data_IF_561744784978
#
_entry.id   IF_561744784978
#
_cell.length_a   1.000
_cell.length_b   1.000
_cell.length_c   1.000
_cell.angle_alpha   90.00
_cell.angle_beta   90.00
_cell.angle_gamma   90.00
#
_symmetry.space_group_name_H-M   'P 1'
#
loop_
_entity.id
_entity.type
_entity.pdbx_description
1 polymer ?
#
# COMPACT_ATOMS: atom_id res chain seq x y z
N UNK A 1 -36.35 6.47 36.84
CA UNK A 1 -35.67 5.30 35.93
C UNK A 1 -34.76 5.95 35.16
N UNK A 2 -33.76 5.67 34.87
CA UNK A 2 -32.78 6.33 33.96
C UNK A 2 -32.69 5.57 32.61
N UNK A 3 -32.99 5.94 31.45
CA UNK A 3 -33.13 5.40 30.30
C UNK A 3 -32.11 6.65 29.63
N UNK A 4 -31.47 6.87 29.11
CA UNK A 4 -30.82 7.56 27.52
C UNK A 4 -29.30 7.48 27.63
N UNK A 5 -28.42 6.84 27.43
CA UNK A 5 -26.95 6.60 27.05
C UNK A 5 -27.39 5.81 25.35
N UNK A 6 -27.89 6.72 24.43
CA UNK A 6 -27.00 6.66 23.30
C UNK A 6 -25.96 6.56 23.07
N UNK A 7 -25.08 5.69 23.52
CA UNK A 7 -23.62 5.39 22.70
C UNK A 7 -23.98 5.46 21.52
N UNK A 8 -23.58 6.75 20.72
CA UNK A 8 -23.65 6.90 19.43
C UNK A 8 -22.07 6.31 19.00
N UNK A 9 -22.07 4.81 18.95
CA UNK A 9 -20.97 4.31 18.00
C UNK A 9 -20.85 5.17 17.09
N UNK A 10 -19.30 5.59 16.90
CA UNK A 10 -18.95 6.35 15.37
C UNK A 10 -18.58 5.00 14.62
N UNK A 11 -18.48 4.93 13.40
CA UNK A 11 -17.84 4.08 12.30
C UNK A 11 -16.46 3.67 13.48
N UNK A 12 -16.99 1.98 13.41
CA UNK A 12 -15.88 1.21 13.87
C UNK A 12 -14.30 1.61 13.20
N UNK A 13 -13.34 2.01 13.84
CA UNK A 13 -12.01 3.12 13.27
C UNK A 13 -11.31 1.85 13.32
N UNK A 14 -11.18 0.80 12.74
CA UNK A 14 -9.71 -0.02 12.42
C UNK A 14 -8.58 0.79 12.76
N UNK A 15 -8.07 0.15 13.57
CA UNK A 15 -6.66 0.70 13.95
C UNK A 15 -5.32 0.36 12.93
N UNK A 16 -4.21 1.24 12.85
CA UNK A 16 -2.56 0.84 12.27
C UNK A 16 -1.88 -0.26 13.05
N UNK A 17 -1.74 -0.76 12.44
CA UNK A 17 -1.21 -2.66 13.52
C UNK A 17 0.26 -2.48 13.25
N UNK A 18 0.85 -1.87 12.07
CA UNK A 18 2.52 -1.91 11.85
C UNK A 18 2.33 -1.21 10.79
N UNK A 19 3.43 -0.33 10.53
CA UNK A 19 4.20 0.32 8.98
C UNK A 19 5.29 -0.83 8.78
N UNK A 20 4.91 -1.07 7.64
CA UNK A 20 6.30 -1.81 6.76
C UNK A 20 7.15 -1.09 6.40
N UNK A 21 8.29 -0.41 6.56
CA UNK A 21 8.98 0.48 5.91
C UNK A 21 10.15 -0.21 5.73
N UNK A 22 11.29 0.41 4.71
CA UNK A 22 12.01 -0.26 3.97
C UNK A 22 12.46 0.14 2.34
N UNK A 23 11.34 0.14 1.90
CA UNK A 23 11.20 0.51 0.52
C UNK A 23 12.17 2.04 0.66
N UNK A 24 13.10 2.33 -1.01
CA UNK A 24 13.61 3.32 -1.30
C UNK A 24 12.94 4.07 -1.73
N UNK A 25 11.59 3.87 -2.63
CA UNK A 25 10.40 4.73 -3.12
C UNK A 25 9.03 4.04 -2.89
N UNK A 26 7.91 4.78 -3.94
CA UNK A 26 7.33 4.04 -3.65
C UNK A 26 6.19 2.63 -3.48
N UNK A 27 5.94 2.13 -2.90
CA UNK A 27 5.41 0.95 -2.78
C UNK A 27 3.95 1.07 -3.94
N UNK A 28 3.99 0.54 -4.48
CA UNK A 28 3.17 0.20 -6.01
C UNK A 28 2.28 -0.41 -6.23
N UNK A 29 3.10 -1.70 -5.25
CA UNK A 29 1.89 -3.08 -5.04
C UNK A 29 1.78 -4.00 -4.12
N UNK A 30 1.14 -4.40 -3.08
CA UNK A 30 1.01 -5.31 -1.94
C UNK A 30 -0.18 -6.48 -2.47
N UNK A 31 0.32 -7.80 -1.77
CA UNK A 31 -0.63 -8.99 -1.31
C UNK A 31 -0.20 -9.57 -0.31
N UNK A 32 -1.71 -10.25 0.21
CA UNK A 32 -1.04 -10.92 1.24
C UNK A 32 -1.25 -12.63 0.80
N UNK A 33 -0.25 -13.40 1.59
CA UNK A 33 -0.41 -14.90 1.23
C UNK A 33 -1.83 -15.41 1.73
N UNK A 34 -2.07 -16.86 1.15
CA UNK A 34 -3.61 -16.81 1.48
C UNK A 34 -3.25 -17.99 2.77
N UNK A 35 -2.13 -18.08 3.21
CA UNK A 35 -1.80 -18.45 4.73
C UNK A 35 -2.05 -17.08 5.81
N UNK A 36 -1.88 -15.88 5.55
CA UNK A 36 -1.84 -14.64 6.09
C UNK A 36 -0.48 -14.43 6.79
N UNK A 37 0.35 -15.51 6.37
CA UNK A 37 1.71 -15.21 7.60
C UNK A 37 2.80 -14.38 6.90
N UNK A 38 2.61 -14.06 5.51
CA UNK A 38 3.60 -13.34 4.57
C UNK A 38 2.56 -12.24 4.31
N UNK A 39 3.80 -10.81 4.16
CA UNK A 39 3.19 -9.86 3.02
C UNK A 39 4.04 -9.42 1.91
N UNK A 40 3.56 -9.81 0.70
CA UNK A 40 5.07 -9.21 -0.80
C UNK A 40 4.39 -8.18 -0.81
N UNK A 41 5.55 -6.87 -1.34
CA UNK A 41 5.76 -5.52 -1.34
C UNK A 41 6.43 -5.26 -2.60
N UNK A 42 5.83 -4.60 -3.98
CA UNK A 42 6.27 -4.15 -4.84
C UNK A 42 6.43 -2.64 -4.88
N UNK A 43 7.81 -2.15 -5.24
CA UNK A 43 8.07 -0.72 -5.54
C UNK A 43 8.88 -0.19 -5.78
N UNK A 44 8.77 1.15 -6.49
CA UNK A 44 9.69 1.50 -7.52
C UNK A 44 11.03 1.94 -7.69
N UNK A 45 11.29 1.34 -5.91
CA UNK A 45 13.08 1.17 -5.38
C UNK A 45 13.19 -0.17 -6.69
N UNK A 46 12.44 -0.65 -7.49
CA UNK A 46 12.93 -2.08 -8.50
C UNK A 46 12.70 -3.40 -7.42
N UNK A 47 12.20 -3.13 -6.06
CA UNK A 47 12.51 -4.25 -5.33
C UNK A 47 11.34 -5.15 -5.13
N UNK A 48 10.89 -6.54 -4.97
CA UNK A 48 10.05 -7.43 -4.67
C UNK A 48 10.66 -7.83 -3.10
N UNK A 49 9.55 -7.26 -1.74
CA UNK A 49 9.98 -7.54 -0.37
C UNK A 49 9.03 -8.54 -0.42
N UNK A 50 9.28 -9.42 0.92
CA UNK A 50 8.75 -10.45 1.82
C UNK A 50 8.85 -10.02 3.21
N UNK A 51 7.81 -10.30 3.92
CA UNK A 51 7.75 -9.21 5.03
C UNK A 51 6.59 -10.74 6.18
N UNK A 52 7.21 -10.66 6.94
CA UNK A 52 6.56 -11.60 7.95
C UNK A 52 5.09 -11.05 8.42
N UNK A 53 3.54 -11.44 8.22
CA UNK A 53 2.14 -10.44 8.44
C UNK A 53 2.21 -10.51 9.86
N UNK A 54 2.48 -11.27 10.58
CA UNK A 54 2.72 -10.96 12.36
C UNK A 54 3.83 -10.27 13.13
N UNK A 55 4.52 -9.76 12.60
CA UNK A 55 5.46 -9.20 13.20
C UNK A 55 5.70 -7.80 12.48
N UNK A 56 5.62 -7.85 11.09
CA UNK A 56 6.36 -7.15 10.32
C UNK A 56 7.37 -6.70 9.76
N UNK A 57 8.11 -8.14 9.92
CA UNK A 57 9.68 -7.57 9.73
C UNK A 57 9.87 -7.93 8.81
N UNK A 58 10.57 -7.66 7.37
CA UNK A 58 11.73 -7.97 6.59
C UNK A 58 12.18 -9.41 6.90
N UNK A 59 11.33 -10.46 5.87
CA UNK A 59 12.06 -11.52 5.42
C UNK A 59 12.87 -11.81 4.58
N UNK A 60 12.91 -10.93 3.81
CA UNK A 60 13.62 -11.72 1.99
C UNK A 60 13.43 -9.94 1.54
N UNK A 61 14.35 -9.63 0.30
CA UNK A 61 14.10 -9.17 -0.89
C UNK A 61 14.31 -10.15 -1.87
N UNK A 62 13.19 -10.75 -2.81
CA UNK A 62 13.43 -11.44 -3.59
C UNK A 62 13.71 -11.51 -4.79
N UNK A 63 13.41 -9.87 -5.01
CA UNK A 63 14.29 -9.77 -6.70
C UNK A 63 14.44 -7.85 -6.22
N UNK A 64 15.96 -7.25 -6.62
CA UNK A 64 16.26 -6.64 -7.19
C UNK A 64 16.98 -5.92 -8.34
N UNK A 65 15.93 -4.89 -9.20
CA UNK A 65 16.32 -4.26 -10.38
C UNK A 65 16.41 -3.40 -10.47
N UNK A 66 17.01 -2.53 -11.75
CA UNK A 66 16.70 -1.01 -11.78
C UNK A 66 15.32 -0.64 -12.25
N UNK A 67 14.86 -1.09 -13.00
CA UNK A 67 13.42 -0.97 -13.08
C UNK A 67 12.38 -1.03 -12.39
N UNK A 68 11.62 -0.08 -12.41
CA UNK A 68 10.18 0.29 -11.23
C UNK A 68 9.41 -0.73 -11.60
N UNK A 69 9.07 -1.76 -10.44
CA UNK A 69 7.93 -2.35 -10.24
C UNK A 69 6.71 -1.89 -10.00
N UNK A 70 5.56 -1.83 -11.04
CA UNK A 70 4.76 -1.36 -10.84
C UNK A 70 3.70 -2.02 -10.22
N UNK A 71 3.12 -3.53 -10.35
CA UNK A 71 2.06 -4.35 -9.67
C UNK A 71 2.83 -5.74 -9.56
N UNK A 72 2.06 -5.99 -8.79
CA UNK A 72 2.16 -7.77 -8.46
C UNK A 72 0.78 -8.27 -7.64
N UNK A 73 0.94 -9.77 -8.24
CA UNK A 73 -0.19 -10.71 -7.89
C UNK A 73 0.29 -12.06 -7.42
N UNK A 74 -0.31 -12.32 -6.60
CA UNK A 74 0.64 -13.97 -5.92
C UNK A 74 -0.86 -14.70 -6.05
N UNK A 75 -0.12 -16.10 -6.46
CA UNK A 75 -0.76 -17.24 -7.18
C UNK A 75 -1.68 -17.32 -5.55
N UNK A 76 -2.74 -18.17 -5.73
CA UNK A 76 -3.75 -18.73 -4.73
C UNK A 76 -3.50 -19.59 -3.77
N UNK A 77 -2.00 -20.53 -4.37
CA UNK A 77 -1.38 -21.49 -3.47
C UNK A 77 -0.35 -20.85 -2.89
N UNK A 78 0.28 -19.72 -3.19
CA UNK A 78 1.12 -18.99 -2.49
C UNK A 78 2.61 -19.13 -2.97
N UNK A 79 2.94 -19.85 -3.98
CA UNK A 79 4.25 -20.44 -4.17
C UNK A 79 4.38 -19.56 -5.66
N UNK A 80 3.44 -18.99 -6.59
CA UNK A 80 4.10 -18.32 -7.04
C UNK A 80 3.62 -16.84 -7.51
N UNK A 81 4.60 -15.87 -7.31
CA UNK A 81 4.50 -14.31 -7.66
C UNK A 81 4.60 -13.89 -8.97
N UNK A 82 4.16 -13.21 -9.87
CA UNK A 82 4.35 -12.32 -10.74
C UNK A 82 4.33 -10.82 -10.41
N UNK A 83 5.27 -10.34 -10.91
CA UNK A 83 5.59 -9.04 -11.28
C UNK A 83 5.82 -8.46 -12.29
N UNK A 84 5.14 -6.62 -12.57
CA UNK A 84 5.31 -6.01 -13.59
C UNK A 84 6.02 -5.39 -13.83
N UNK A 85 6.67 -4.81 -14.70
CA UNK A 85 7.77 -3.76 -14.79
C UNK A 85 7.53 -2.27 -15.16
N UNK A 86 8.31 -1.26 -15.39
CA UNK A 86 8.13 -0.22 -16.17
C UNK A 86 8.62 -0.51 -17.30
N UNK A 87 9.74 -1.36 -17.69
CA UNK A 87 9.79 -1.84 -18.97
C UNK A 87 8.97 -2.66 -20.19
N UNK A 88 8.20 -2.91 -19.62
CA UNK A 88 7.14 -3.67 -20.40
C UNK A 88 7.21 -5.03 -19.84
N UNK A 89 8.06 -5.82 -18.96
CA UNK A 89 8.17 -7.11 -18.68
C UNK A 89 7.78 -7.09 -17.29
N UNK A 90 7.06 -8.74 -17.48
CA UNK A 90 6.80 -9.36 -16.73
C UNK A 90 7.49 -10.62 -16.23
N UNK A 91 7.93 -10.53 -14.86
CA UNK A 91 8.54 -11.50 -14.55
C UNK A 91 7.76 -12.91 -13.53
N UNK A 92 7.90 -14.07 -13.59
CA UNK A 92 7.38 -14.59 -12.82
C UNK A 92 8.16 -15.68 -12.10
N UNK A 93 8.22 -15.69 -10.51
CA UNK A 93 9.05 -16.06 -9.71
C UNK A 93 8.66 -17.17 -8.66
N UNK A 94 9.08 -17.61 -7.92
CA UNK A 94 9.09 -18.76 -6.79
C UNK A 94 8.82 -17.91 -5.90
N UNK A 95 7.84 -17.33 -5.14
CA UNK A 95 7.62 -16.84 -4.16
C UNK A 95 8.37 -17.19 -2.58
N UNK A 96 9.06 -18.40 -2.78
CA UNK A 96 10.07 -18.94 -1.43
C UNK A 96 11.53 -18.71 -1.61
N UNK A 97 12.19 -19.05 -3.02
CA UNK A 97 13.30 -18.64 -3.28
C UNK A 97 13.07 -17.30 -3.86
N UNK A 98 12.92 -16.84 -4.64
CA UNK A 98 13.06 -15.46 -5.60
C UNK A 98 13.29 -16.24 -6.72
N UNK A 99 13.42 -17.73 -7.08
CA UNK A 99 13.97 -18.12 -8.49
C UNK A 99 12.65 -17.65 -9.54
N UNK A 100 13.79 -17.08 -10.42
CA UNK A 100 12.87 -17.06 -11.81
C UNK A 100 12.29 -18.39 -12.36
N UNK A 101 11.19 -18.48 -12.57
CA UNK A 101 10.37 -19.23 -13.28
C UNK A 101 10.29 -18.88 -14.56
N UNK A 102 9.52 -17.81 -15.18
CA UNK A 102 9.54 -17.60 -16.45
C UNK A 102 9.65 -16.51 -16.34
N UNK A 103 9.49 -15.62 -18.24
CA UNK A 103 9.69 -13.92 -18.12
C UNK A 103 9.34 -13.77 -19.59
N UNK A 104 8.36 -13.25 -19.91
CA UNK A 104 8.01 -12.88 -21.44
C UNK A 104 7.36 -10.99 -21.21
N UNK A 105 7.76 -10.51 -22.38
CA UNK A 105 7.38 -8.76 -22.48
C UNK A 105 6.16 -9.22 -23.54
N UNK A 106 4.80 -8.64 -23.15
CA UNK A 106 3.45 -8.62 -23.56
C UNK A 106 3.95 -7.63 -24.64
N UNK A 107 4.89 -6.19 -24.34
CA UNK A 107 4.37 -5.06 -24.66
C UNK A 107 5.42 -4.34 -24.31
N UNK A 108 6.37 -3.37 -25.44
CA UNK A 108 7.54 -2.44 -24.87
C UNK A 108 6.67 -1.30 -23.40
N UNK A 109 5.95 -1.68 -23.74
CA UNK A 109 5.39 0.11 -22.81
C UNK A 109 5.33 -0.96 -21.58
N UNK A 110 5.14 0.00 -20.51
CA UNK A 110 4.76 -0.47 -18.74
C UNK A 110 3.62 -1.33 -18.61
N UNK A 111 3.74 -2.20 -18.01
CA UNK A 111 2.63 -3.00 -17.24
C UNK A 111 2.23 -2.42 -15.83
N UNK A 112 1.09 -2.34 -15.95
CA UNK A 112 -0.10 -1.35 -14.88
C UNK A 112 -0.38 -2.18 -14.35
N UNK A 113 -1.29 -3.43 -14.73
CA UNK A 113 -1.68 -4.19 -14.24
C UNK A 113 -1.22 -5.64 -14.39
N UNK A 114 -1.03 -6.67 -13.50
CA UNK A 114 -1.50 -8.33 -13.43
C UNK A 114 -2.50 -8.58 -12.90
N UNK A 115 -3.12 -9.74 -12.48
CA UNK A 115 -3.92 -11.00 -12.08
C UNK A 115 -4.35 -12.39 -12.26
N UNK A 116 -3.85 -13.01 -11.55
CA UNK A 116 -4.26 -14.61 -11.85
C UNK A 116 -5.75 -14.63 -11.58
N UNK A 117 -5.71 -15.76 -12.77
CA UNK A 117 -6.91 -16.32 -12.55
C UNK A 117 -7.25 -17.54 -11.39
N UNK A 118 -8.79 -17.67 -10.60
CA UNK A 118 -8.97 -18.44 -9.54
C UNK A 118 -8.82 -20.04 -10.16
N UNK A 119 -8.62 -20.15 -11.34
CA UNK A 119 -8.15 -21.36 -11.43
C UNK A 119 -6.49 -21.89 -11.11
N UNK A 120 -6.64 -20.60 -10.96
CA UNK A 120 -4.50 -20.35 -10.94
C UNK A 120 -3.78 -20.97 -12.28
N UNK A 121 -4.56 -20.98 -13.63
CA UNK A 121 -3.66 -21.69 -14.93
C UNK A 121 -3.25 -20.83 -15.43
N UNK A 122 -3.84 -19.07 -15.45
CA UNK A 122 -3.49 -18.18 -16.59
C UNK A 122 -2.90 -17.31 -15.60
N UNK A 123 -2.58 -15.89 -16.35
CA UNK A 123 -2.20 -14.33 -15.85
C UNK A 123 -3.11 -13.75 -16.91
N UNK A 124 -3.51 -12.30 -16.50
CA UNK A 124 -3.84 -11.07 -17.11
C UNK A 124 -2.76 -10.16 -17.04
N UNK A 125 -2.26 -9.40 -18.26
CA UNK A 125 -1.63 -8.20 -17.76
C UNK A 125 -2.00 -7.66 -18.67
N UNK A 126 -2.04 -5.92 -18.30
CA UNK A 126 -2.61 -4.45 -18.67
C UNK A 126 -1.50 -3.67 -19.26
N UNK A 127 -1.33 -3.38 -20.39
CA UNK A 127 -0.11 -2.76 -20.82
C UNK A 127 -0.68 -1.27 -20.72
N UNK A 128 0.54 -0.35 -20.73
CA UNK A 128 0.06 1.21 -20.68
C UNK A 128 0.05 1.84 -22.05
N UNK A 129 0.16 1.03 -23.30
CA UNK A 129 -0.46 1.20 -24.72
C UNK A 129 -2.14 0.95 -24.75
N UNK A 130 -2.71 0.64 -23.84
CA UNK A 130 -3.88 -0.08 -23.70
C UNK A 130 -4.22 -1.70 -24.41
N UNK A 131 -3.13 -2.33 -24.24
CA UNK A 131 -3.16 -4.18 -24.52
C UNK A 131 -3.81 -4.59 -23.21
N UNK A 132 -4.39 -5.56 -23.37
CA UNK A 132 -4.75 -6.77 -22.39
C UNK A 132 -4.55 -7.46 -22.85
N UNK A 133 -3.60 -8.42 -22.53
CA UNK A 133 -3.20 -9.88 -23.04
C UNK A 133 -3.28 -11.21 -21.82
N UNK A 134 -3.71 -12.47 -21.72
CA UNK A 134 -3.56 -13.04 -21.05
C UNK A 134 -2.45 -14.51 -21.58
N UNK A 135 -1.82 -15.28 -20.68
CA UNK A 135 -0.67 -15.63 -20.82
C UNK A 135 -0.66 -16.98 -19.40
N UNK A 136 -0.10 -17.87 -19.95
CA UNK A 136 0.04 -19.51 -19.65
C UNK A 136 1.50 -18.98 -18.41
N UNK A 137 1.72 -18.47 -17.13
CA UNK A 137 2.27 -17.72 -16.37
C UNK A 137 3.47 -18.87 -16.02
N UNK A 138 3.80 -20.26 -16.52
CA UNK A 138 4.86 -21.61 -16.71
C UNK A 138 4.98 -21.33 -17.42
N UNK A 139 4.60 -21.51 -18.62
CA UNK A 139 5.12 -21.73 -20.36
C UNK A 139 5.72 -20.14 -20.77
N UNK A 140 5.27 -18.95 -20.57
CA UNK A 140 5.21 -17.66 -21.04
C UNK A 140 4.15 -17.66 -22.30
N UNK A 141 3.71 -18.72 -22.24
CA UNK A 141 3.02 -18.36 -23.79
C UNK A 141 1.94 -17.65 -23.88
N UNK A 142 1.67 -16.66 -24.78
CA UNK A 142 -0.05 -16.26 -24.84
C UNK A 142 -0.55 -16.83 -25.45
N UNK A 143 -2.09 -16.28 -25.00
CA UNK A 143 -3.17 -16.98 -24.68
C UNK A 143 -3.90 -16.42 -26.17
N UNK A 144 -4.15 -15.32 -25.68
CA UNK A 144 -5.30 -13.93 -25.89
C UNK A 144 -4.35 -12.63 -25.99
N UNK A 145 -5.20 -11.70 -26.78
CA UNK A 145 -4.65 -10.30 -26.92
C UNK A 145 -6.34 -9.62 -27.49
N UNK A 146 -6.18 -8.78 -26.55
CA UNK A 146 -7.14 -7.95 -26.59
C UNK A 146 -7.31 -6.39 -27.14
N UNK A 147 -7.52 -6.06 -27.97
CA UNK A 147 -7.28 -4.53 -27.97
C UNK A 147 -9.39 -3.37 -27.77
N UNK A 148 -8.96 -3.35 -27.03
CA UNK A 148 -10.04 -2.63 -26.39
C UNK A 148 -9.97 -0.91 -26.03
N UNK A 149 -8.91 -0.74 -25.44
CA UNK A 149 -8.52 0.78 -24.48
C UNK A 149 -7.91 1.93 -25.42
N UNK A 150 -8.66 2.66 -25.61
CA UNK A 150 -8.24 4.02 -26.07
C UNK A 150 -7.21 4.29 -25.43
N UNK A 151 -6.11 4.37 -25.44
CA UNK A 151 -4.92 4.81 -24.25
C UNK A 151 -4.74 3.38 -22.90
N UNK A 152 -3.95 3.64 -22.17
CA UNK A 152 -3.34 2.46 -21.41
C UNK A 152 -4.67 2.02 -20.63
N UNK A 153 -4.48 0.88 -20.56
CA UNK A 153 -5.12 -0.31 -19.49
C UNK A 153 -4.43 -0.25 -18.02
N UNK A 154 -5.34 0.40 -17.16
CA UNK A 154 -4.88 0.57 -15.82
C UNK A 154 -4.72 -0.39 -14.35
N UNK A 155 -5.96 -1.26 -14.66
CA UNK A 155 -6.53 -2.58 -14.17
C UNK A 155 -7.17 -3.56 -14.71
N UNK A 156 -6.94 -4.15 -14.08
CA UNK A 156 -7.43 -5.64 -14.84
C UNK A 156 -7.90 -6.43 -13.44
N UNK A 157 -9.21 -7.53 -13.73
CA UNK A 157 -9.24 -8.88 -12.95
C UNK A 157 -9.99 -9.50 -13.50
N UNK A 158 -9.82 -10.99 -13.09
CA UNK A 158 -10.20 -12.09 -13.66
C UNK A 158 -11.71 -12.29 -13.12
N UNK A 159 -12.83 -12.22 -13.59
CA UNK A 159 -13.92 -13.22 -12.99
C UNK A 159 -13.67 -14.68 -12.38
N UNK A 160 -14.90 -15.28 -11.69
CA UNK A 160 -14.45 -16.07 -10.69
C UNK A 160 -14.17 -17.30 -11.46
N UNK A 161 -15.07 -17.64 -12.28
CA UNK A 161 -14.90 -18.67 -13.30
C UNK A 161 -13.59 -18.73 -13.76
N UNK A 162 -12.81 -17.92 -13.95
CA UNK A 162 -11.64 -17.37 -14.59
C UNK A 162 -12.17 -17.66 -16.06
N UNK A 163 -13.58 -17.69 -17.15
CA UNK A 163 -13.94 -17.43 -18.03
C UNK A 163 -13.54 -15.95 -19.12
N UNK A 164 -13.81 -14.85 -17.83
CA UNK A 164 -13.61 -13.74 -17.98
C UNK A 164 -12.46 -12.77 -17.55
N UNK A 165 -11.95 -11.43 -18.37
CA UNK A 165 -10.97 -11.04 -17.44
C UNK A 165 -11.97 -9.31 -17.98
N UNK A 166 -11.84 -8.78 -16.50
CA UNK A 166 -12.26 -7.10 -16.96
C UNK A 166 -11.08 -6.26 -16.67
N UNK A 167 -11.39 -5.63 -17.89
CA UNK A 167 -10.40 -4.25 -17.29
C UNK A 167 -10.38 -2.81 -17.78
N UNK A 168 -9.62 -1.64 -17.40
CA UNK A 168 -10.46 -0.20 -17.13
C UNK A 168 -9.01 0.17 -17.74
N UNK A 169 -9.55 1.61 -18.03
CA UNK A 169 -8.19 2.06 -18.45
C UNK A 169 -8.46 4.03 -18.94
N UNK A 170 -7.11 4.02 -19.01
CA UNK A 170 -7.17 5.84 -19.28
C UNK A 170 -8.56 6.17 -19.94
N UNK A 171 -9.57 5.66 -20.68
CA UNK A 171 -10.52 6.31 -21.73
C UNK A 171 -11.89 5.75 -21.00
N UNK A 172 -11.89 5.79 -19.61
CA UNK A 172 -12.90 5.94 -18.90
C UNK A 172 -13.70 4.32 -19.37
N UNK A 173 -13.44 3.25 -19.99
CA UNK A 173 -14.15 2.43 -19.83
C UNK A 173 -13.51 1.14 -19.20
N UNK A 174 -14.91 0.15 -18.82
CA UNK A 174 -14.59 -0.41 -18.23
C UNK A 174 -15.50 -2.09 -19.19
N UNK A 175 -14.35 -2.75 -20.04
CA UNK A 175 -14.23 -3.82 -20.78
C UNK A 175 -14.11 -5.44 -20.22
N UNK A 176 -15.47 -6.12 -20.63
CA UNK A 176 -14.51 -7.55 -20.00
C UNK A 176 -15.11 -8.54 -22.05
N UNK A 177 -14.16 -9.49 -21.47
CA UNK A 177 -13.67 -9.78 -22.24
C UNK A 177 -13.46 -11.46 -21.94
N UNK A 178 -13.57 -12.22 -22.63
CA UNK A 178 -14.04 -13.73 -22.69
C UNK A 178 -11.82 -14.07 -22.85
N UNK A 179 -12.11 -15.04 -22.20
CA UNK A 179 -10.73 -15.65 -22.04
C UNK A 179 -10.32 -16.43 -23.20
N UNK A 180 -11.16 -17.12 -23.79
CA UNK A 180 -10.56 -17.97 -24.90
C UNK A 180 -10.64 -16.95 -26.18
N UNK A 181 -10.90 -15.36 -26.10
CA UNK A 181 -10.78 -14.64 -27.01
C UNK A 181 -12.22 -13.49 -27.66
N UNK A 182 -11.46 -12.83 -27.50
CA UNK A 182 -13.36 -11.58 -28.09
C UNK A 182 -13.60 -10.50 -27.02
N UNK A 183 -14.42 -9.69 -26.94
CA UNK A 183 -14.86 -8.63 -26.09
C UNK A 183 -16.56 -9.12 -25.87
N UNK A 184 -16.77 -9.41 -24.28
CA UNK A 184 -18.00 -9.60 -24.11
C UNK A 184 -18.39 -8.15 -24.09
N UNK A 185 -18.33 -7.52 -23.50
CA UNK A 185 -19.37 -6.28 -22.93
C UNK A 185 -17.90 -4.87 -22.79
N UNK A 186 -18.72 -3.78 -22.92
CA UNK A 186 -17.92 -2.40 -23.03
C UNK A 186 -18.56 -1.28 -22.26
N UNK A 187 -18.67 -0.99 -21.64
CA UNK A 187 -19.79 0.54 -20.85
C UNK A 187 -18.63 0.90 -20.17
N UNK A 188 -19.26 2.40 -20.80
CA UNK A 188 -18.45 3.65 -20.19
C UNK A 188 -19.44 4.18 -18.60
N UNK A 189 -17.78 4.02 -17.80
CA UNK A 189 -18.09 4.83 -16.32
C UNK A 189 -18.19 6.23 -16.60
N UNK A 190 -19.80 6.84 -16.61
CA UNK A 190 -20.06 8.10 -16.62
C UNK A 190 -19.52 9.03 -17.33
N UNK A 191 -19.07 9.89 -17.00
CA UNK A 191 -18.56 11.25 -17.97
C UNK A 191 -17.10 10.97 -18.93
N UNK A 192 -16.52 9.82 -18.78
CA UNK A 192 -15.28 9.24 -19.42
C UNK A 192 -13.74 9.49 -18.48
N UNK A 193 -13.96 9.90 -17.02
CA UNK A 193 -12.54 10.14 -16.64
C UNK A 193 -11.96 8.74 -16.43
N UNK A 194 -11.10 9.26 -16.44
CA UNK A 194 -10.11 7.32 -16.22
C UNK A 194 -9.98 6.72 -15.04
N UNK A 195 -9.97 4.62 -15.41
CA UNK A 195 -10.12 4.26 -14.55
C UNK A 195 -9.12 3.74 -13.86
N UNK A 196 -8.49 3.92 -12.54
CA UNK A 196 -7.36 3.22 -12.46
C UNK A 196 -7.72 1.83 -11.57
N UNK A 197 -8.19 1.35 -11.19
CA UNK A 197 -8.73 0.01 -10.64
C UNK A 197 -9.94 -0.83 -10.91
N UNK A 198 -10.12 -2.08 -11.01
CA UNK A 198 -11.37 -2.38 -10.56
C UNK A 198 -10.97 -4.14 -10.06
N UNK A 199 -12.31 -4.54 -9.57
CA UNK A 199 -12.23 -5.83 -8.78
C UNK A 199 -13.44 -6.54 -9.22
N UNK A 200 -13.65 -7.93 -8.66
CA UNK A 200 -14.62 -8.69 -9.15
C UNK A 200 -14.85 -9.45 -7.93
N UNK A 201 -15.85 -9.45 -7.76
CA UNK A 201 -16.38 -9.90 -6.08
C UNK A 201 -16.08 -11.79 -6.30
N UNK A 202 -15.87 -12.55 -5.17
CA UNK A 202 -15.67 -13.64 -5.07
C UNK A 202 -17.34 -14.81 -6.12
N UNK A 203 -17.60 -13.78 -5.45
CA UNK A 203 -19.21 -14.37 -6.13
C UNK A 203 -19.21 -14.29 -7.91
N UNK A 204 -18.85 -13.52 -8.26
CA UNK A 204 -19.04 -12.61 -9.38
C UNK A 204 -20.56 -11.97 -9.73
N UNK A 205 -21.35 -12.11 -8.82
CA UNK A 205 -22.21 -10.87 -9.07
C UNK A 205 -22.30 -9.67 -8.69
N UNK A 206 -20.91 -9.18 -8.26
CA UNK A 206 -20.74 -7.32 -8.21
C UNK A 206 -19.00 -7.40 -8.97
N UNK A 207 -19.01 -6.65 -9.54
CA UNK A 207 -17.45 -5.85 -9.32
C UNK A 207 -17.86 -4.43 -9.46
N UNK A 208 -16.29 -3.66 -9.21
CA UNK A 208 -16.58 -2.77 -8.29
C UNK A 208 -14.94 -2.24 -9.48
N UNK A 209 -15.20 -0.44 -9.66
CA UNK A 209 -14.38 0.24 -10.64
C UNK A 209 -14.30 1.41 -10.05
N UNK A 210 -12.90 2.10 -9.76
CA UNK A 210 -12.55 3.37 -9.42
C UNK A 210 -11.72 4.08 -10.16
N UNK A 211 -11.49 5.78 -10.03
CA UNK A 211 -11.05 6.41 -11.00
C UNK A 211 -10.71 7.57 -10.54
N UNK A 212 -10.26 8.56 -11.11
CA UNK A 212 -10.04 9.51 -11.14
C UNK A 212 -11.28 10.54 -10.63
N UNK A 213 -12.16 10.23 -11.08
CA UNK A 213 -13.69 10.76 -10.07
C UNK A 213 -14.21 10.68 -8.96
N UNK A 214 -13.26 9.89 -8.51
CA UNK A 214 -13.73 9.38 -7.05
C UNK A 214 -14.90 8.62 -6.76
N UNK A 215 -15.57 8.26 -8.11
CA UNK A 215 -17.00 8.00 -7.58
C UNK A 215 -16.34 6.22 -7.52
N UNK A 216 -17.27 5.20 -6.59
CA UNK A 216 -16.90 4.22 -6.60
C UNK A 216 -18.04 3.35 -7.31
N UNK A 217 -17.69 2.66 -8.13
CA UNK A 217 -18.88 2.01 -9.36
C UNK A 217 -19.01 0.80 -8.95
N UNK A 218 -20.22 0.09 -8.31
CA UNK A 218 -20.54 -0.71 -8.38
C UNK A 218 -21.51 -1.69 -9.44
N UNK A 219 -20.89 -2.30 -10.11
CA UNK A 219 -21.72 -2.96 -11.47
C UNK A 219 -22.19 -4.34 -10.85
N UNK A 220 -23.57 -5.03 -11.94
CA UNK A 220 -23.81 -6.37 -11.65
C UNK A 220 -23.08 -7.09 -12.52
N UNK A 221 -23.06 -8.02 -12.20
CA UNK A 221 -21.23 -9.12 -12.80
C UNK A 221 -22.03 -9.94 -13.82
N UNK A 222 -23.05 -9.86 -13.95
CA UNK A 222 -23.38 -10.52 -15.13
C UNK A 222 -24.54 -9.76 -16.68
N UNK A 223 -25.17 -9.15 -16.17
CA UNK A 223 -25.77 -7.73 -16.94
C UNK A 223 -24.51 -6.38 -17.23
N UNK A 224 -23.77 -6.65 -16.26
CA UNK A 224 -22.47 -5.38 -17.02
C UNK A 224 -23.22 -4.12 -16.58
N UNK A 225 -24.36 -3.86 -15.99
CA UNK A 225 -24.82 -2.54 -15.57
C UNK A 225 -24.44 -2.00 -14.46
N UNK A 226 -24.24 -0.71 -13.97
CA UNK A 226 -24.10 0.09 -12.83
C UNK A 226 -25.49 0.24 -11.81
N UNK A 227 -24.75 -0.54 -10.65
CA UNK A 227 -26.20 -1.21 -9.87
C UNK A 227 -26.53 0.08 -8.55
N UNK A 228 -24.55 0.46 -8.53
CA UNK A 228 -24.72 1.32 -7.44
C UNK A 228 -23.08 2.41 -7.85
N UNK A 229 -23.52 3.63 -7.17
CA UNK A 229 -22.59 4.86 -7.50
C UNK A 229 -22.16 5.39 -6.36
N UNK A 230 -21.43 5.60 -5.46
CA UNK A 230 -20.59 5.65 -4.29
C UNK A 230 -19.81 7.10 -4.15
N UNK A 231 -20.21 7.82 -3.98
CA UNK A 231 -19.71 9.35 -4.22
C UNK A 231 -18.47 9.29 -2.87
N UNK A 232 -16.76 9.69 -3.88
CA UNK A 232 -15.78 9.87 -3.04
C UNK A 232 -15.36 11.01 -3.25
N UNK A 233 -14.44 11.71 -1.41
CA UNK A 233 -14.00 13.09 -1.66
C UNK A 233 -12.84 12.96 -2.87
N UNK A 234 -11.90 11.89 -2.94
CA UNK A 234 -10.54 11.81 -3.60
C UNK A 234 -11.11 10.46 -4.85
N UNK A 235 -9.60 10.59 -5.69
CA UNK A 235 -9.82 9.50 -6.43
C UNK A 235 -9.06 8.30 -6.04
N UNK A 236 -9.65 7.48 -6.51
CA UNK A 236 -9.63 6.31 -6.25
C UNK A 236 -8.87 5.21 -6.99
N UNK A 237 -7.54 4.81 -6.48
CA UNK A 237 -6.55 4.52 -7.25
C UNK A 237 -6.55 2.24 -6.78
N UNK A 238 -6.95 2.18 -5.67
CA UNK A 238 -6.87 0.52 -5.75
C UNK A 238 -8.43 0.51 -4.82
N UNK A 239 -8.79 -0.45 -5.82
CA UNK A 239 -10.12 -1.32 -5.19
C UNK A 239 -9.77 -2.46 -4.90
N UNK A 240 -10.19 -3.59 -3.94
CA UNK A 240 -10.24 -4.74 -3.65
C UNK A 240 -11.53 -5.66 -2.98
N UNK A 241 -12.40 -6.51 -3.18
CA UNK A 241 -13.13 -7.07 -2.62
C UNK A 241 -12.28 -8.32 -1.48
N UNK A 242 -13.22 -8.24 -0.53
CA UNK A 242 -12.92 -8.97 0.96
C UNK A 242 -13.04 -10.37 0.39
N UNK A 243 -12.17 -11.96 0.70
CA UNK A 243 -12.81 -13.53 0.22
C UNK A 243 -14.48 -13.61 0.46
N UNK A 244 -14.91 -13.19 1.14
CA UNK A 244 -16.49 -13.50 1.62
C UNK A 244 -17.33 -12.87 0.95
N UNK A 245 -16.80 -11.23 0.17
CA UNK A 245 -17.65 -11.08 -0.65
C UNK A 245 -18.41 -9.42 -0.53
N UNK A 246 -18.66 -10.04 1.12
CA UNK A 246 -19.10 -8.60 1.99
C UNK A 246 -18.71 -7.58 2.04
N UNK A 247 -17.26 -7.48 2.06
CA UNK A 247 -16.49 -6.17 2.26
C UNK A 247 -16.06 -5.37 1.02
N UNK A 248 -15.64 -4.29 0.79
CA UNK A 248 -14.96 -3.74 -0.34
C UNK A 248 -13.87 -2.42 0.55
N UNK A 249 -12.36 -2.86 0.09
CA UNK A 249 -11.56 -1.85 0.33
C UNK A 249 -11.30 -1.22 -0.95
N UNK A 250 -11.28 -0.04 -0.68
CA UNK A 250 -10.38 1.16 -1.57
C UNK A 250 -9.69 2.02 -1.10
N UNK A 251 -8.80 2.41 -1.97
CA UNK A 251 -7.38 3.37 -1.44
C UNK A 251 -7.34 4.66 -2.27
N UNK A 252 -7.32 5.34 -1.63
CA UNK A 252 -7.46 7.02 -2.58
C UNK A 252 -6.08 7.74 -2.31
N UNK A 253 -6.16 9.01 -3.22
CA UNK A 253 -5.02 9.56 -3.00
C UNK A 253 -4.86 11.05 -2.26
N UNK A 254 -5.85 10.66 -1.28
CA UNK A 254 -5.66 11.37 -0.19
C UNK A 254 -5.00 10.82 0.86
N UNK A 255 -4.00 9.58 0.76
CA UNK A 255 -4.12 8.26 1.76
C UNK A 255 -4.72 7.69 2.98
N UNK A 256 -6.11 8.14 2.55
CA UNK A 256 -6.84 6.99 3.12
C UNK A 256 -7.77 6.07 2.81
N UNK A 257 -7.81 4.73 3.56
CA UNK A 257 -8.28 3.86 3.22
C UNK A 257 -9.69 3.28 3.64
N UNK A 258 -10.66 3.47 2.62
CA UNK A 258 -12.44 3.37 2.37
C UNK A 258 -12.35 2.14 2.98
N UNK A 259 -13.21 1.63 3.82
CA UNK A 259 -14.15 0.32 4.19
C UNK A 259 -15.48 0.38 4.21
N UNK A 260 -16.02 -0.71 2.74
CA UNK A 260 -17.29 -0.33 2.24
C UNK A 260 -17.99 -1.68 2.61
N UNK A 261 -19.13 -1.90 3.08
CA UNK A 261 -19.63 -2.85 3.51
C UNK A 261 -21.06 -3.29 2.33
N UNK A 262 -20.97 -4.10 1.28
CA UNK A 262 -21.84 -4.36 0.29
C UNK A 262 -23.02 -4.73 1.32
N UNK A 263 -24.48 -4.41 0.20
CA UNK A 263 -25.70 -5.07 0.86
C UNK A 263 -26.01 -4.10 1.52
N UNK A 264 -25.48 -2.86 2.65
CA UNK A 264 -26.15 -2.24 3.32
C UNK A 264 -25.73 -0.44 2.86
N UNK A 265 -26.81 0.39 3.42
CA UNK A 265 -26.71 2.06 3.39
C UNK A 265 -25.58 2.89 4.19
N UNK A 266 -24.83 2.28 4.96
CA UNK A 266 -23.92 2.46 5.81
C UNK A 266 -22.69 3.27 5.35
N UNK A 267 -22.26 4.31 5.85
CA UNK A 267 -21.32 4.98 5.62
C UNK A 267 -19.60 4.26 5.66
N UNK A 268 -18.65 4.23 4.25
CA UNK A 268 -17.65 4.00 4.84
C UNK A 268 -17.05 3.85 6.27
N UNK A 269 -16.61 2.98 6.44
CA UNK A 269 -15.54 3.30 7.54
C UNK A 269 -14.09 3.83 6.73
N UNK A 270 -13.63 5.10 7.56
CA UNK A 270 -11.64 5.75 7.25
C UNK A 270 -11.39 5.86 8.09
N UNK A 271 -10.04 4.97 7.37
CA UNK A 271 -8.73 4.95 8.42
C UNK A 271 -7.56 5.63 7.34
N UNK A 272 -7.10 6.78 8.21
CA UNK A 272 -6.41 7.54 7.74
C UNK A 272 -4.57 7.44 8.67
N UNK A 273 -3.71 7.46 7.78
CA UNK A 273 -2.54 7.44 8.50
C UNK A 273 -1.34 6.86 7.50
N UNK A 274 -1.69 6.91 6.50
CA UNK A 274 -0.81 7.51 5.12
C UNK A 274 -0.39 8.77 4.59
N UNK A 275 0.57 9.23 4.31
CA UNK A 275 1.20 10.94 4.22
C UNK A 275 0.96 11.12 2.75
N UNK A 276 0.41 9.92 1.81
CA UNK A 276 0.77 10.24 0.10
C UNK A 276 -0.37 9.25 -0.37
N UNK A 277 -0.55 9.07 -1.69
CA UNK A 277 -1.27 8.09 -2.13
C UNK A 277 -1.25 6.91 -1.61
N UNK A 278 -2.31 6.12 -1.75
CA UNK A 278 -2.73 4.93 -1.56
C UNK A 278 -2.46 3.61 -2.83
N UNK A 279 -1.38 3.39 -3.48
CA UNK A 279 -1.39 2.41 -4.95
C UNK A 279 -1.92 1.20 -4.64
N UNK A 280 -2.05 0.54 -4.01
CA UNK A 280 -2.77 -0.95 -3.95
C UNK A 280 -3.22 -1.09 -2.39
N UNK A 281 -4.19 -2.09 -2.12
CA UNK A 281 -4.83 -2.76 -1.02
C UNK A 281 -5.03 -4.37 -1.26
N UNK A 282 -4.81 -4.64 -0.22
CA UNK A 282 -5.26 -6.35 -0.18
C UNK A 282 -5.95 -7.06 1.27
N UNK A 283 -6.92 -7.96 1.05
CA UNK A 283 -7.44 -8.15 2.55
C UNK A 283 -6.32 -9.48 3.05
N UNK A 284 -6.33 -9.41 4.81
CA UNK A 284 -6.01 -10.77 5.16
C UNK A 284 -6.93 -11.41 4.92
N UNK A 285 -6.46 -12.72 4.19
CA UNK A 285 -7.40 -14.02 4.06
C UNK A 285 -8.58 -14.17 5.34
N UNK A 286 -8.46 -14.08 6.18
CA UNK A 286 -9.46 -14.31 7.48
C UNK A 286 -10.58 -12.76 7.41
N UNK A 287 -10.01 -11.70 6.80
CA UNK A 287 -10.72 -11.07 6.95
C UNK A 287 -10.62 -9.64 8.60
N UNK A 288 -9.30 -10.48 9.20
CA UNK A 288 -9.40 -9.86 10.41
C UNK A 288 -8.74 -8.23 10.19
N UNK A 289 -8.20 -7.94 8.80
CA UNK A 289 -7.01 -6.96 8.09
C UNK A 289 -6.89 -6.80 6.92
N UNK A 290 -6.47 -5.49 6.83
CA UNK A 290 -6.23 -5.07 5.37
C UNK A 290 -4.62 -4.51 5.22
N UNK A 291 -3.94 -4.72 4.22
CA UNK A 291 -2.34 -3.93 3.30
C UNK A 291 -2.22 -2.98 2.98
N UNK A 292 -1.91 -2.27 2.81
CA UNK A 292 -1.99 -1.18 1.85
C UNK A 292 -0.77 -0.60 1.57
N UNK A 293 -0.13 -0.26 0.40
CA UNK A 293 1.30 0.01 -0.24
C UNK A 293 0.93 1.26 -0.70
N UNK A 294 1.72 2.55 -0.47
CA UNK A 294 1.12 3.80 -1.05
C UNK A 294 3.01 4.47 -1.20
N UNK A 295 2.50 5.55 -1.84
CA UNK A 295 4.01 6.41 -2.45
C UNK A 295 4.06 7.22 -1.25
N UNK A 296 4.06 6.83 -0.14
CA UNK A 296 5.07 7.46 1.55
C UNK A 296 6.05 6.10 1.70
N UNK A 297 6.52 5.39 0.67
CA UNK A 297 7.70 4.39 0.84
C UNK A 297 7.05 3.08 1.62
N UNK A 298 6.08 3.13 2.17
CA UNK A 298 5.81 2.54 3.53
C UNK A 298 4.29 1.38 2.67
N UNK A 299 4.40 0.21 3.51
CA UNK A 299 3.28 -0.39 3.44
C UNK A 299 2.55 -0.70 4.94
N UNK A 300 1.14 -0.68 5.09
CA UNK A 300 0.67 -0.67 6.45
C UNK A 300 -0.25 -1.55 6.19
N UNK A 301 -0.05 -2.39 7.74
CA UNK A 301 -1.25 -3.21 8.13
C UNK A 301 -2.50 -2.46 9.12
N UNK A 302 -3.77 -3.16 8.73
CA UNK A 302 -4.90 -2.55 9.66
C UNK A 302 -5.54 -3.50 10.34
N UNK A 303 -6.13 -3.45 11.19
CA UNK A 303 -6.89 -4.51 11.77
C UNK A 303 -8.25 -3.95 11.33
N UNK A 304 -8.89 -4.62 10.69
CA UNK A 304 -10.44 -4.69 11.27
C UNK A 304 -11.35 -5.01 12.22
N UNK A 305 -11.76 -4.28 13.01
CA UNK A 305 -12.77 -4.46 14.31
C UNK A 305 -13.78 -5.96 13.60
N UNK A 306 -13.99 -7.36 14.44
CA UNK A 306 -14.77 -8.07 14.39
C UNK A 306 -15.92 -7.21 13.97
N UNK A 307 -16.23 -7.27 12.71
CA UNK A 307 -17.30 -7.37 12.20
C UNK A 307 -18.70 -8.41 12.67
N UNK A 308 -18.65 -8.55 13.87
CA UNK A 308 -20.12 -9.35 14.93
C UNK A 308 -20.97 -8.96 14.11
N UNK A 309 -21.53 -10.04 13.26
CA UNK A 309 -23.22 -10.67 12.21
C UNK A 309 -23.89 -9.64 13.03
N UNK A 310 -23.64 -8.06 12.62
CA UNK A 310 -25.46 -7.22 13.23
C UNK A 310 -26.50 -8.35 11.83
N UNK A 311 -26.61 -9.53 12.89
CA UNK A 311 -28.08 -9.54 12.40
C UNK A 311 -29.21 -8.20 11.88
N UNK A 312 -29.20 -7.75 11.27
CA UNK A 312 -30.44 -6.72 9.98
C UNK A 312 -31.56 -7.38 9.81
N UNK A 313 -32.85 -7.51 10.05
CA UNK A 313 -33.55 -7.81 9.43
C UNK A 313 -33.59 -7.30 8.34
N UNK A 314 -34.77 -8.18 6.99
CA UNK A 314 -34.80 -7.72 5.79
C UNK A 314 -35.43 -6.11 4.94
N UNK A 315 -35.14 -5.53 4.67
CA UNK A 315 -35.26 -3.75 4.28
C UNK A 315 -36.39 -4.34 3.70
N UNK A 316 -37.97 -4.32 4.10
CA UNK A 316 -39.31 -4.25 3.41
C UNK A 316 -38.70 -3.26 1.93
N UNK A 317 -38.38 -3.07 1.24
CA UNK A 317 -38.50 -2.60 -0.09
C UNK A 317 -39.68 -1.71 -0.45
N UNK A 318 -41.18 -2.22 -0.11
CA UNK A 318 -42.45 -1.23 -0.75
C UNK A 318 -42.64 -0.42 0.25
N UNK A 319 -42.32 0.13 1.14
CA UNK A 319 -42.12 1.93 1.72
C UNK A 319 -41.71 2.83 1.51
N UNK A 320 -40.85 2.56 0.20
CA UNK A 320 -40.32 3.75 -0.63
C UNK A 320 -40.64 4.33 -1.67
N UNK A 321 -41.97 4.10 -1.99
CA UNK A 321 -42.72 4.77 -3.22
C UNK A 321 -43.92 6.17 -2.33
N UNK A 322 -43.01 7.26 -1.41
CA UNK A 322 -44.41 8.23 -0.67
C UNK A 322 -43.54 9.60 -0.60
N UNK A 323 -43.73 10.24 -1.70
CA UNK A 323 -43.58 11.79 -1.27
C UNK A 323 -42.25 12.63 -1.49
N UNK A 324 -41.98 13.11 -2.59
CA UNK A 324 -41.09 14.83 -2.50
C UNK A 324 -41.60 15.61 -1.74
N UNK A 325 -40.94 16.14 -1.01
CA UNK A 325 -40.88 17.13 -0.37
C UNK A 325 -39.99 18.08 -0.31
N UNK A 326 -39.69 19.22 -1.53
CA UNK A 326 -38.86 20.29 -1.45
C UNK A 326 -38.96 21.60 -0.46
N UNK A 327 -37.57 22.10 0.15
CA UNK A 327 -37.42 23.28 1.00
C UNK A 327 -36.86 24.09 0.30
N UNK A 328 -37.57 25.41 0.59
CA UNK A 328 -36.92 26.40 -0.51
C UNK A 328 -35.82 27.30 -0.06
N UNK A 329 -35.04 28.33 -1.30
CA UNK A 329 -33.98 28.89 -1.44
C UNK A 329 -34.38 30.27 -0.07
N UNK A 330 -32.96 30.89 0.22
CA UNK A 330 -33.26 31.89 0.93
C UNK A 330 -31.80 32.66 0.10
N UNK A 331 -31.73 34.01 0.29
CA UNK A 331 -31.61 34.77 -0.16
C UNK A 331 -29.92 34.97 -0.22
N UNK A 332 -29.64 35.95 -1.78
CA UNK A 332 -28.97 36.43 -2.46
C UNK A 332 -27.92 38.00 -1.79
N UNK A 333 -26.67 37.76 -1.16
CA UNK A 333 -26.12 39.20 -1.20
C UNK A 333 -24.87 39.71 -2.17
N UNK A 334 -25.41 40.77 -2.54
CA UNK A 334 -24.26 40.94 -3.86
C UNK A 334 -23.39 41.95 -3.48
N UNK A 335 -22.13 42.37 -4.38
CA UNK A 335 -21.48 42.92 -4.40
C UNK A 335 -20.60 43.37 -3.35
N UNK A 336 -18.78 43.77 -3.62
CA UNK A 336 -18.51 44.38 -4.51
C UNK A 336 -16.90 43.75 -4.98
N UNK A 337 -16.51 44.56 -6.00
CA UNK A 337 -15.13 44.21 -6.42
C UNK A 337 -13.57 44.89 -6.28
N UNK A 338 -12.79 43.95 -6.39
CA UNK A 338 -11.56 44.48 -7.11
C UNK A 338 -10.50 43.69 -7.07
N UNK A 339 -9.81 43.32 -8.48
CA UNK A 339 -8.32 43.03 -8.22
C UNK A 339 -7.59 42.01 -8.29
N UNK A 340 -7.26 41.23 -9.13
CA UNK A 340 -6.07 40.37 -8.87
C UNK A 340 -4.32 41.11 -9.49
N UNK A 341 -3.78 40.27 -9.71
CA UNK A 341 -3.16 38.68 -9.51
C UNK A 341 -1.77 38.13 -9.21
N UNK A 342 -1.67 36.84 -8.35
CA UNK A 342 -0.01 37.04 -8.06
C UNK A 342 0.34 37.32 -6.63
N UNK A 343 0.96 36.55 -5.72
CA UNK A 343 1.74 36.61 -4.91
C UNK A 343 1.27 36.20 -3.23
N UNK A 344 2.11 34.86 -3.15
CA UNK A 344 2.82 34.01 -2.01
C UNK A 344 2.16 34.94 -0.34
N UNK A 345 1.07 34.01 -0.14
CA UNK A 345 1.05 33.72 1.51
C UNK A 345 0.97 32.34 1.95
N UNK A 346 1.78 31.42 2.55
CA UNK A 346 1.85 30.35 2.97
C UNK A 346 1.79 30.72 4.57
N UNK A 347 0.98 29.77 4.96
CA UNK A 347 0.46 30.46 6.69
C UNK A 347 1.80 29.76 7.34
N UNK A 348 2.95 30.54 7.77
CA UNK A 348 4.08 30.19 8.19
C UNK A 348 4.08 29.93 9.87
N UNK A 349 3.23 29.13 9.85
CA UNK A 349 3.24 28.20 11.40
C UNK A 349 2.62 27.11 11.48
N UNK A 350 2.97 25.75 10.53
CA UNK A 350 3.03 24.69 10.59
C UNK A 350 3.39 24.08 10.86
N UNK A 351 3.77 23.05 12.16
CA UNK A 351 4.09 21.84 12.58
C UNK A 351 4.61 20.55 11.79
N UNK A 352 6.19 20.57 10.93
CA UNK A 352 5.61 19.65 10.05
C UNK A 352 6.12 18.13 10.65
N UNK A 353 6.28 18.28 11.60
CA UNK A 353 6.57 16.75 12.74
C UNK A 353 6.60 17.05 13.77
N UNK A 354 6.23 15.50 14.40
CA UNK A 354 6.36 15.62 15.89
C UNK A 354 6.45 14.01 16.54
N UNK A 355 7.52 14.06 17.17
CA UNK A 355 7.70 12.82 18.07
C UNK A 355 8.13 12.72 19.25
N UNK A 356 7.08 11.85 20.53
CA UNK A 356 7.46 11.87 21.81
C UNK A 356 9.06 10.94 21.99
N UNK A 357 9.60 11.26 23.10
CA UNK A 357 10.79 10.86 23.78
C UNK A 357 10.11 9.26 24.15
N UNK A 358 10.68 7.91 24.10
CA UNK A 358 10.53 6.58 24.09
C UNK A 358 9.62 6.61 25.89
N UNK A 359 9.85 7.08 26.95
CA UNK A 359 9.31 7.45 27.87
C UNK A 359 7.99 8.02 27.69
N UNK A 360 7.23 8.60 26.60
CA UNK A 360 6.39 9.70 26.50
C UNK A 360 6.76 11.09 27.33
N UNK A 361 7.49 11.11 28.20
CA UNK A 361 7.77 12.58 28.52
C UNK A 361 8.04 13.82 28.10
N UNK A 362 8.42 13.76 26.78
CA UNK A 362 8.74 14.84 25.91
C UNK A 362 8.13 14.89 24.74
N UNK A 363 8.07 16.25 23.77
CA UNK A 363 7.36 16.20 22.54
C UNK A 363 8.43 16.65 21.51
N UNK A 364 8.76 16.40 20.64
CA UNK A 364 9.76 17.34 20.01
C UNK A 364 8.98 17.26 18.70
N UNK A 365 8.93 19.01 18.48
CA UNK A 365 8.23 19.31 17.40
C UNK A 365 9.14 19.94 16.30
N UNK A 366 8.77 19.84 14.83
CA UNK A 366 9.84 20.54 13.68
C UNK A 366 8.98 21.39 13.06
N UNK A 367 9.57 22.74 12.96
CA UNK A 367 8.39 23.55 12.31
C UNK A 367 8.65 24.07 11.02
N UNK A 368 8.18 24.66 9.98
CA UNK A 368 8.62 24.77 8.68
C UNK A 368 9.64 26.01 8.61
N UNK A 369 9.47 26.50 9.91
CA UNK A 369 10.99 27.75 9.79
C UNK A 369 12.31 26.86 10.20
N UNK A 370 11.97 25.67 10.40
CA UNK A 370 13.60 24.40 10.91
C UNK A 370 14.07 24.87 11.69
N UNK A 371 13.44 25.04 12.68
CA UNK A 371 13.53 24.72 14.20
C UNK A 371 12.67 23.77 15.17
N UNK A 372 13.81 23.53 15.57
CA UNK A 372 13.24 22.20 16.05
C UNK A 372 12.91 22.76 17.59
N UNK A 373 11.74 22.10 18.20
CA UNK A 373 11.34 22.65 19.65
C UNK A 373 10.86 21.56 20.47
N UNK A 374 11.42 21.33 21.69
CA UNK A 374 11.39 20.03 22.84
C UNK A 374 10.49 21.55 23.69
N UNK A 375 9.35 20.34 24.17
CA UNK A 375 8.09 20.92 25.18
C UNK A 375 7.98 19.43 26.18
N UNK A 376 7.64 19.84 27.16
CA UNK A 376 7.26 18.07 28.38
C UNK A 376 6.25 18.24 27.91
N UNK A 377 5.66 17.14 27.65
CA UNK A 377 4.43 16.93 27.12
C UNK A 377 3.42 16.29 28.27
N UNK A 378 3.62 16.21 29.28
CA UNK A 378 3.03 16.54 30.94
C UNK A 378 2.02 18.12 30.99
N UNK A 379 3.07 18.94 30.79
CA UNK A 379 3.01 20.59 31.17
C UNK A 379 2.50 21.21 30.10
N UNK A 380 2.79 21.06 28.97
CA UNK A 380 3.04 21.74 27.97
C UNK A 380 4.03 23.27 27.79
N UNK A 381 4.72 23.18 28.82
CA UNK A 381 6.00 24.37 28.88
C UNK A 381 7.08 23.85 27.63
N UNK A 382 7.87 24.51 27.58
CA UNK A 382 8.61 25.21 26.55
C UNK A 382 9.87 24.90 27.60
N UNK A 383 10.54 23.66 26.65
CA UNK A 383 12.11 23.10 27.42
C UNK A 383 13.38 23.65 26.49
N UNK A 384 13.51 23.51 25.36
CA UNK A 384 14.43 24.73 24.52
C UNK A 384 14.15 24.34 23.16
N UNK A 385 15.16 24.89 21.98
CA UNK A 385 14.86 25.67 20.89
C UNK A 385 16.71 24.93 20.38
N UNK A 386 16.26 23.95 19.07
CA UNK A 386 18.05 23.84 18.54
C UNK A 386 17.72 24.08 16.92
N UNK A 387 18.94 25.04 16.80
CA UNK A 387 18.90 25.51 15.68
C UNK A 387 20.09 24.69 15.02
N UNK A 388 20.31 24.29 13.43
CA UNK A 388 20.98 23.93 12.39
C UNK A 388 22.37 24.88 12.37
N UNK A 389 23.66 24.30 12.95
CA UNK A 389 24.93 25.17 11.90
C UNK A 389 25.12 24.35 10.56
N UNK A 390 24.57 25.22 9.15
CA UNK A 390 24.79 24.35 8.01
C UNK A 390 26.66 24.40 8.00
N UNK A 391 26.09 22.73 7.01
CA UNK A 391 27.86 22.42 6.60
C UNK A 391 28.00 21.01 7.08
N UNK A 392 27.93 19.74 7.37
CA UNK A 392 28.37 18.89 6.66
C UNK A 392 27.90 17.83 6.85
N UNK A 393 28.51 16.47 5.72
CA UNK A 393 27.28 15.32 5.67
C UNK A 393 27.93 14.38 7.22
N UNK A 394 27.50 14.17 7.81
CA UNK A 394 27.50 13.13 8.63
C UNK A 394 26.13 12.06 8.62
N UNK A 395 26.59 10.80 8.75
CA UNK A 395 25.96 9.37 9.88
C UNK A 395 25.00 10.12 10.94
N UNK A 396 23.61 10.27 11.05
CA UNK A 396 23.38 10.33 12.81
C UNK A 396 23.19 8.84 13.32
N UNK A 397 24.12 8.37 14.04
CA UNK A 397 24.12 6.84 14.88
C UNK A 397 23.43 7.51 16.44
N UNK A 398 22.22 7.28 16.43
CA UNK A 398 21.97 6.94 17.81
C UNK A 398 22.62 5.91 18.20
N UNK A 399 23.18 5.88 18.94
CA UNK A 399 23.78 5.05 20.06
C UNK A 399 23.29 5.27 21.43
N UNK A 400 22.27 4.44 21.68
CA UNK A 400 21.57 4.49 23.24
C UNK A 400 22.72 4.41 24.19
N UNK A 401 22.68 5.18 24.99
CA UNK A 401 23.41 5.46 26.22
C UNK A 401 22.87 5.31 26.96
N UNK A 402 23.14 4.28 27.89
CA UNK A 402 22.40 4.13 29.41
C UNK A 402 22.88 2.72 29.97
N UNK A 403 23.89 2.99 30.58
CA UNK A 403 24.20 2.44 32.05
C UNK A 403 25.07 3.04 32.67
N UNK A 404 25.20 3.09 33.50
CA UNK A 404 25.36 4.44 35.11
C UNK A 404 27.03 3.71 35.71
N UNK A 405 27.65 4.64 36.20
CA UNK A 405 28.38 4.86 37.45
C UNK A 405 28.90 3.71 37.80
N UNK A 406 30.14 3.71 37.63
CA UNK A 406 31.12 3.18 39.05
C UNK A 406 32.66 3.35 38.01
N UNK A 407 33.31 4.48 38.35
CA UNK A 407 34.81 4.84 38.04
C UNK A 407 35.10 6.51 39.13
N UNK A 408 34.34 6.09 40.67
CA UNK A 408 35.30 7.32 40.93
C UNK A 408 36.08 6.29 42.28
N UNK A 409 37.67 5.87 41.76
CA UNK A 409 38.87 5.84 42.64
C UNK A 409 39.76 5.21 41.53
N UNK A 410 40.54 6.13 41.96
CA UNK A 410 42.32 5.75 41.32
C UNK A 410 43.02 5.31 40.06
N UNK A 411 43.30 6.09 39.88
CA UNK A 411 44.64 6.67 38.87
C UNK A 411 45.68 6.92 39.85
N UNK A 412 46.52 6.02 40.61
CA UNK A 412 47.62 6.65 40.69
C UNK A 412 48.66 5.86 40.58
N UNK A 413 50.01 5.91 39.73
CA UNK A 413 51.07 5.35 39.49
C UNK A 413 51.43 3.47 38.25
N UNK A 414 51.58 4.62 37.51
CA UNK A 414 52.73 3.88 36.83
C UNK A 414 53.93 4.78 37.17
N UNK A 415 55.12 3.72 37.39
CA UNK A 415 56.30 3.73 37.57
C UNK A 415 56.92 2.43 38.63
N UNK A 416 57.87 1.73 37.76
CA UNK A 416 58.40 0.64 38.12
C UNK A 416 58.74 -0.08 37.50
N UNK A 417 60.13 -0.34 36.96
CA UNK A 417 61.18 -0.99 36.75
C UNK A 417 61.20 -2.74 37.18
N UNK A 418 61.67 -3.75 36.34
CA UNK A 418 61.42 -5.24 36.65
C UNK A 418 63.37 -5.34 37.72
N UNK A 419 63.20 -6.59 37.76
CA UNK A 419 62.98 -8.09 37.33
C UNK A 419 62.54 -9.08 37.96
N UNK A 420 62.51 -10.65 37.89
CA UNK A 420 62.66 -11.65 38.18
C UNK A 420 62.28 -12.61 37.24
N UNK A 421 63.07 -13.88 36.84
CA UNK A 421 63.55 -14.95 36.67
C UNK A 421 62.38 -15.97 36.61
N UNK A 422 62.16 -17.12 36.49
CA UNK A 422 61.92 -18.22 36.56
C UNK A 422 60.77 -19.48 36.21
N UNK A 423 61.11 -19.94 35.34
CA UNK A 423 60.91 -21.18 35.06
C UNK A 423 59.30 -22.01 34.86
N UNK A 424 58.63 -22.89 33.70
CA UNK A 424 57.30 -23.36 34.13
C UNK A 424 57.36 -24.08 32.85
N UNK A 425 58.27 -24.74 32.17
CA UNK A 425 58.07 -25.92 30.51
C UNK A 425 56.36 -26.07 29.99
N UNK A 426 56.43 -25.95 28.90
CA UNK A 426 55.19 -26.75 28.41
C UNK A 426 54.98 -26.44 26.86
N UNK A 427 55.91 -26.87 25.77
CA UNK A 427 56.26 -27.85 24.82
C UNK A 427 55.66 -26.42 23.47
N UNK A 428 56.32 -26.79 22.50
CA UNK A 428 56.36 -25.84 21.14
C UNK A 428 55.15 -25.99 20.62
N UNK A 429 54.77 -25.07 19.15
CA UNK A 429 54.59 -25.11 18.20
C UNK A 429 55.83 -25.30 16.91
N UNK A 430 55.31 -25.52 15.79
CA UNK A 430 55.37 -24.51 14.62
C UNK A 430 53.96 -24.26 13.40
N UNK A 431 53.48 -23.67 13.16
CA UNK A 431 53.01 -23.22 11.39
C UNK A 431 54.50 -22.66 10.85
N UNK A 432 55.13 -23.10 9.74
CA UNK A 432 55.35 -22.12 9.02
C UNK A 432 55.79 -22.52 7.29
N UNK A 433 55.49 -21.42 6.41
CA UNK A 433 56.24 -21.59 4.96
C UNK A 433 54.90 -21.51 3.98
N UNK A 434 54.46 -20.71 3.03
CA UNK A 434 55.14 -19.30 2.79
C UNK A 434 55.55 -19.53 1.27
N UNK A 435 54.87 -18.72 0.32
CA UNK A 435 55.84 -17.92 -1.24
C UNK A 435 54.48 -17.79 -1.66
N UNK A 436 54.71 -16.18 -1.77
CA UNK A 436 55.30 -15.40 -2.66
C UNK A 436 54.99 -15.40 -4.23
N UNK A 437 54.27 -14.40 -4.97
CA UNK A 437 54.33 -12.98 -5.95
C UNK A 437 54.11 -13.98 -7.37
N UNK A 438 53.16 -13.18 -8.14
CA UNK A 438 53.97 -12.31 -9.29
C UNK A 438 52.36 -11.73 -9.51
N UNK A 439 51.63 -10.71 -9.93
CA UNK A 439 52.64 -9.82 -10.86
C UNK A 439 52.28 -9.44 -12.34
N UNK A 440 51.59 -8.80 -13.15
CA UNK A 440 51.48 -8.91 -14.83
C UNK A 440 51.22 -9.45 -15.78
N UNK A 441 49.93 -8.32 -16.04
CA UNK A 441 50.07 -6.79 -17.06
C UNK A 441 49.08 -6.21 -17.15
#
# INVERSE_FOLDING_TARGET
APWLRRRSRGPASGQLVRTLAGHAGEVTGVRYSPSGQRVFTVGDDGSLRVWDGGSGRLIATLLEQEANLLCCDLRGDGRVVVVGDIDGRVLVLDAHSGVQIAFFSPSAAPVRSCSHSPAESLIAVGTADGGLSTWDPLSGRQLASFEGHRGGTLGCAFGPTGATVASVGVDGWLAIHDVRGGTVARERAGQGAPLYCCAVAPSGELMATGGEDGILRIWDGRSGSVVQALEGDSPLLSCRFGPRGRLLATGDQDGTLRLWQMGTSRPPAAFSGHMAWINACDFVPDESGIVTASADETAKVWSLPALEDAVEEPLDLEKQRGGFRRVGAGPAVDADETQGPNGEDRPSGGILDCAFSDDGALLVTVGFDGRVRVRSAASGEHCRDLARSRGSRHRMCLRAGGEEADQQRQRRLRDGVGPADGNGRGACPPSRAGLRLRSER
#
